data_IF_419925358113
#
_entry.id   IF_419925358113
#
_cell.length_a   1.000
_cell.length_b   1.000
_cell.length_c   1.000
_cell.angle_alpha   90.00
_cell.angle_beta   90.00
_cell.angle_gamma   90.00
#
_symmetry.space_group_name_H-M   'P 1'
#
loop_
_entity.id
_entity.type
_entity.pdbx_description
1 polymer ?
#
# COMPACT_ATOMS: atom_id res chain seq x y z
N UNK A 1 22.66 -10.85 -3.84
CA UNK A 1 21.82 -9.92 -3.20
C UNK A 1 20.90 -10.58 -3.05
N UNK A 2 20.16 -10.00 -1.31
CA UNK A 2 19.29 -10.67 -0.54
C UNK A 2 17.97 -10.87 -1.26
N UNK A 3 16.99 -11.78 -1.29
CA UNK A 3 15.60 -11.34 -2.22
C UNK A 3 14.39 -11.65 -0.46
N UNK A 4 13.40 -10.88 -0.99
CA UNK A 4 12.45 -11.12 -0.17
C UNK A 4 11.14 -11.31 -1.17
N UNK A 5 10.20 -12.04 -0.33
CA UNK A 5 8.86 -11.75 -0.70
C UNK A 5 7.99 -11.10 0.11
N UNK A 6 7.10 -10.02 -0.52
CA UNK A 6 6.22 -9.30 0.29
C UNK A 6 4.81 -9.58 -0.50
N UNK A 7 3.83 -10.16 0.86
CA UNK A 7 2.49 -10.70 0.38
C UNK A 7 1.78 -9.43 0.38
N UNK A 8 0.75 -8.72 -0.15
CA UNK A 8 -0.16 -7.66 -0.29
C UNK A 8 0.32 -6.51 -0.54
N UNK A 9 0.25 -5.86 -2.07
CA UNK A 9 0.51 -4.68 -2.76
C UNK A 9 -0.71 -3.51 -1.93
N UNK A 10 -0.90 -3.42 -0.92
CA UNK A 10 -1.92 -2.30 0.31
C UNK A 10 -0.34 -1.40 0.35
N UNK A 11 -0.79 -0.51 0.89
CA UNK A 11 0.46 0.83 1.15
C UNK A 11 1.55 0.31 2.13
N UNK A 12 1.64 -0.66 3.06
CA UNK A 12 1.96 -1.47 3.83
C UNK A 12 2.98 -2.16 2.81
N UNK A 13 2.82 -3.42 2.68
CA UNK A 13 3.36 -4.06 1.76
C UNK A 13 4.06 -3.39 0.34
N UNK A 14 3.90 -2.34 -0.02
CA UNK A 14 4.47 -1.01 -1.04
C UNK A 14 5.71 -0.32 -0.43
N UNK A 15 5.40 0.06 0.92
CA UNK A 15 5.96 0.68 1.69
C UNK A 15 7.63 -0.08 2.35
N UNK A 16 6.97 -1.45 2.67
CA UNK A 16 7.88 -2.58 3.23
C UNK A 16 8.69 -2.69 2.05
N UNK A 17 8.30 -2.99 0.72
CA UNK A 17 8.96 -3.82 -0.54
C UNK A 17 10.07 -2.62 -0.84
N UNK A 18 10.00 -1.10 -0.95
CA UNK A 18 10.51 0.08 -0.89
C UNK A 18 11.90 0.13 -0.25
N UNK A 19 11.67 -0.29 1.31
CA UNK A 19 12.52 0.12 1.80
C UNK A 19 13.54 -1.24 1.62
N UNK A 20 13.03 -2.36 1.13
CA UNK A 20 14.03 -3.18 1.47
C UNK A 20 14.86 -3.18 -0.30
N UNK A 21 13.93 -2.63 -0.98
CA UNK A 21 14.72 -2.01 -2.42
C UNK A 21 15.80 -1.04 -1.78
N UNK A 22 15.18 0.10 -1.43
CA UNK A 22 16.35 0.91 -1.03
C UNK A 22 17.46 0.13 0.06
N UNK A 23 17.35 -0.54 1.04
CA UNK A 23 18.42 -1.86 1.19
C UNK A 23 19.46 -2.24 0.37
N UNK A 24 19.15 -2.64 -0.75
CA UNK A 24 20.11 -3.71 -1.98
C UNK A 24 19.31 -4.70 -2.29
N UNK A 25 18.25 -5.13 -1.66
CA UNK A 25 17.50 -6.73 -1.81
C UNK A 25 16.50 -6.56 -3.40
N UNK A 26 16.43 -7.52 -3.33
CA UNK A 26 15.36 -7.96 -4.56
C UNK A 26 14.32 -8.19 -4.35
N UNK A 27 13.40 -7.74 -4.21
CA UNK A 27 11.57 -7.85 -4.07
C UNK A 27 10.87 -7.93 -4.46
N UNK A 28 9.72 -9.26 -4.55
CA UNK A 28 8.81 -9.35 -5.32
C UNK A 28 7.62 -9.73 -4.12
N UNK A 29 6.54 -8.38 -4.98
CA UNK A 29 5.24 -8.32 -4.24
C UNK A 29 4.06 -8.87 -4.82
N UNK A 30 3.38 -9.80 -4.00
CA UNK A 30 2.63 -11.08 -4.46
C UNK A 30 1.08 -10.21 -4.13
N UNK A 31 0.46 -9.92 -4.68
CA UNK A 31 -1.20 -10.01 -4.17
C UNK A 31 -2.48 -10.46 -5.36
N UNK A 32 -3.13 -10.60 -4.62
CA UNK A 32 -4.68 -11.65 -5.43
C UNK A 32 -5.49 -10.70 -5.93
N UNK A 33 -5.19 -9.47 -5.77
CA UNK A 33 -6.62 -8.54 -6.36
C UNK A 33 -5.74 -8.43 -7.97
N UNK A 34 -6.78 -8.16 -9.02
CA UNK A 34 -6.60 -7.03 -10.01
C UNK A 34 -5.71 -5.84 -10.30
N UNK A 35 -5.13 -5.59 -8.94
CA UNK A 35 -4.42 -3.80 -9.23
C UNK A 35 -3.99 -3.75 -7.51
N UNK A 36 -3.14 -2.74 -7.56
CA UNK A 36 -2.36 -2.37 -6.48
C UNK A 36 -3.54 -1.78 -5.81
N UNK A 37 -3.08 -1.58 -4.21
CA UNK A 37 -3.60 -0.61 -2.97
C UNK A 37 -4.69 -0.99 -2.22
N UNK A 38 -5.14 -2.25 -2.14
CA UNK A 38 -5.83 -2.78 -1.26
C UNK A 38 -7.14 -1.98 -0.95
N UNK A 39 -6.87 -1.53 0.66
CA UNK A 39 -8.00 -0.97 0.86
C UNK A 39 -8.10 0.90 0.40
N UNK A 40 -6.90 1.34 -0.40
CA UNK A 40 -7.05 2.44 -1.01
C UNK A 40 -7.55 2.27 -2.38
N UNK A 41 -8.34 1.11 -2.67
CA UNK A 41 -8.91 0.98 -3.66
C UNK A 41 -10.11 1.88 -4.21
N UNK A 42 -9.86 2.79 -5.30
CA UNK A 42 -10.64 3.45 -6.21
C UNK A 42 -11.49 2.77 -7.50
N UNK A 43 -12.80 2.63 -7.38
CA UNK A 43 -13.88 2.37 -8.23
C UNK A 43 -14.24 3.96 -9.39
N UNK A 44 -14.17 3.51 -10.54
CA UNK A 44 -14.59 4.29 -11.74
C UNK A 44 -16.12 3.95 -11.81
N UNK A 45 -17.47 4.75 -12.11
CA UNK A 45 -18.36 4.66 -12.33
C UNK A 45 -19.07 5.88 -13.30
N UNK A 46 -19.44 5.64 -14.57
CA UNK A 46 -19.89 6.55 -15.05
C UNK A 46 -18.88 7.71 -15.39
N UNK A 47 -17.56 7.22 -15.56
CA UNK A 47 -16.01 8.54 -15.20
C UNK A 47 -15.48 9.10 -13.88
N UNK A 48 -16.82 8.73 -12.93
CA UNK A 48 -16.55 9.37 -11.69
C UNK A 48 -15.34 8.22 -11.25
N UNK A 49 -14.49 9.10 -10.12
CA UNK A 49 -13.56 8.09 -9.46
C UNK A 49 -14.47 8.27 -7.77
N UNK A 50 -14.26 7.01 -7.39
CA UNK A 50 -15.43 7.13 -6.24
C UNK A 50 -13.81 5.52 -4.78
N UNK A 51 -13.67 6.23 -3.70
CA UNK A 51 -12.76 5.96 -2.43
C UNK A 51 -13.50 5.52 -1.95
N UNK A 52 -13.79 4.21 -1.95
CA UNK A 52 -14.89 3.14 -0.51
C UNK A 52 -14.07 2.60 0.20
N UNK A 53 -12.81 3.09 0.71
CA UNK A 53 -11.89 2.52 1.09
C UNK A 53 -11.03 3.40 1.98
N UNK A 54 -9.71 3.44 2.19
CA UNK A 54 -9.10 4.77 3.01
C UNK A 54 -9.67 6.10 1.73
N UNK A 55 -10.04 7.17 2.39
CA UNK A 55 -10.16 8.25 1.58
C UNK A 55 -9.38 9.46 1.97
N UNK A 56 -8.98 9.55 2.87
CA UNK A 56 -8.07 10.27 2.87
C UNK A 56 -6.60 9.72 3.77
N UNK A 57 -5.31 10.26 4.36
CA UNK A 57 -4.42 10.18 5.20
C UNK A 57 -4.76 11.46 6.49
N UNK A 58 -4.68 10.93 7.84
CA UNK A 58 -4.08 12.21 8.38
C UNK A 58 -2.71 12.16 9.27
N UNK A 59 -2.18 13.21 8.81
CA UNK A 59 -0.67 12.87 9.35
C UNK A 59 -0.61 13.64 10.69
N UNK A 60 -0.11 12.86 11.66
CA UNK A 60 -0.03 12.93 13.35
C UNK A 60 1.49 13.04 13.25
N UNK A 61 2.25 12.27 12.44
CA UNK A 61 3.87 11.51 13.17
C UNK A 61 4.65 12.19 11.95
N UNK A 62 6.01 12.73 12.23
CA UNK A 62 7.13 13.56 11.63
C UNK A 62 7.40 12.79 10.77
N UNK A 63 7.92 11.29 11.18
CA UNK A 63 8.25 10.16 9.70
C UNK A 63 7.07 10.37 9.07
N UNK A 64 6.38 10.46 9.58
CA UNK A 64 5.31 9.76 8.36
C UNK A 64 5.10 11.09 7.22
N UNK A 65 4.89 12.49 8.26
CA UNK A 65 5.24 13.84 7.46
C UNK A 65 6.09 14.04 6.39
N UNK A 66 7.00 13.43 6.46
CA UNK A 66 8.09 13.52 5.41
C UNK A 66 7.78 12.88 4.09
N UNK A 67 6.99 11.67 4.63
CA UNK A 67 6.62 10.79 3.05
C UNK A 67 5.78 11.43 2.63
N UNK A 68 4.70 11.96 3.38
CA UNK A 68 3.75 12.84 2.92
C UNK A 68 4.09 13.78 1.70
N UNK A 69 5.66 14.56 2.58
CA UNK A 69 5.83 15.37 1.66
C UNK A 69 6.58 15.12 0.18
N UNK A 70 7.05 14.36 0.08
CA UNK A 70 7.53 14.01 -1.26
C UNK A 70 6.39 13.50 -1.78
N UNK A 71 5.39 12.60 -1.81
CA UNK A 71 4.33 11.78 -2.42
C UNK A 71 3.81 13.65 -3.04
N UNK A 72 3.71 14.54 -2.15
CA UNK A 72 2.82 15.70 -2.50
C UNK A 72 3.56 16.46 -3.57
N UNK A 73 5.15 16.41 -3.34
CA UNK A 73 6.14 16.88 -4.46
C UNK A 73 5.91 16.13 -5.82
N UNK A 74 5.48 14.38 -5.19
CA UNK A 74 5.71 14.06 -6.70
C UNK A 74 4.14 14.04 -7.27
N UNK A 75 3.41 15.36 -6.61
CA UNK A 75 1.70 15.03 -7.32
C UNK A 75 0.51 13.86 -6.96
N UNK A 76 1.67 12.72 -6.01
CA UNK A 76 0.47 11.66 -5.87
C UNK A 76 -0.20 11.33 -4.49
N UNK A 77 0.14 12.73 -4.06
CA UNK A 77 -1.50 13.25 -2.91
C UNK A 77 -1.26 14.96 -2.75
N UNK A 78 -2.31 15.54 -2.57
CA UNK A 78 -2.26 16.71 -1.84
C UNK A 78 -3.28 16.81 -1.20
N UNK A 79 -3.37 18.20 -0.37
CA UNK A 79 -3.55 18.43 1.13
C UNK A 79 -4.80 18.57 1.29
N UNK A 80 -5.80 17.95 1.39
CA UNK A 80 -7.55 18.00 1.74
C UNK A 80 -8.10 19.15 2.35
N UNK A 81 -7.75 19.12 3.39
CA UNK A 81 -8.22 19.51 4.51
C UNK A 81 -7.42 19.84 5.92
N UNK A 82 -7.47 20.87 6.85
CA UNK A 82 -7.20 20.66 8.35
C UNK A 82 -8.68 20.78 9.14
N UNK A 83 -9.43 19.49 9.44
CA UNK A 83 -10.41 19.97 10.54
C UNK A 83 -11.53 19.02 9.58
N UNK A 84 -12.73 19.08 10.25
CA UNK A 84 -14.11 18.67 9.36
C UNK A 84 -15.19 19.70 9.40
N UNK A 85 -16.20 20.10 9.04
CA UNK A 85 -17.39 20.76 8.66
C UNK A 85 -18.03 20.32 10.02
N UNK A 86 -18.13 20.98 10.96
CA UNK A 86 -19.28 21.32 12.02
C UNK A 86 -20.81 21.41 11.69
N UNK A 87 -21.78 21.32 12.83
CA UNK A 87 -23.01 21.54 12.53
C UNK A 87 -23.43 23.12 12.43
N UNK A 88 -22.45 23.79 12.69
CA UNK A 88 -22.41 25.25 13.19
C UNK A 88 -22.22 25.99 11.46
N UNK A 89 -21.89 24.94 10.41
CA UNK A 89 -20.99 25.25 8.68
C UNK A 89 -19.68 25.83 9.04
N UNK A 90 -19.19 25.53 10.26
CA UNK A 90 -17.49 26.07 10.31
C UNK A 90 -16.50 24.46 10.21
N UNK A 91 -15.80 25.10 9.65
CA UNK A 91 -14.53 24.02 9.59
C UNK A 91 -13.68 23.91 11.35
N UNK A 92 -13.62 22.68 12.19
CA UNK A 92 -13.23 22.50 13.15
C UNK A 92 -11.73 22.06 13.02
N UNK A 93 -10.70 23.10 12.76
CA UNK A 93 -9.62 22.42 12.90
C UNK A 93 -9.14 21.65 14.32
N UNK A 94 -8.46 20.10 13.84
CA UNK A 94 -8.26 19.23 14.75
C UNK A 94 -6.86 19.32 14.98
N UNK A 95 -5.81 19.99 13.84
CA UNK A 95 -4.68 20.31 14.38
C UNK A 95 -3.67 19.16 13.00
N UNK A 96 -4.40 18.54 12.34
CA UNK A 96 -3.83 17.40 11.94
C UNK A 96 -4.35 17.94 10.23
N UNK A 97 -3.28 18.10 9.39
CA UNK A 97 -3.27 18.41 8.08
C UNK A 97 -4.06 16.66 7.35
N UNK A 98 -4.84 16.51 6.47
CA UNK A 98 -5.80 15.30 5.40
C UNK A 98 -4.75 15.34 3.65
N UNK A 99 -4.56 14.47 3.75
CA UNK A 99 -4.41 14.24 1.77
C UNK A 99 -4.88 13.41 1.04
N UNK A 100 -5.46 13.99 0.09
CA UNK A 100 -6.02 12.73 -0.96
C UNK A 100 -4.88 12.64 -2.01
N UNK A 101 -5.55 11.64 -2.65
CA UNK A 101 -4.74 11.49 -3.97
C UNK A 101 -5.92 11.83 -5.18
N UNK A 102 -5.40 12.95 -5.75
CA UNK A 102 -6.50 14.18 -6.41
C UNK A 102 -7.12 13.01 -8.04
N UNK A 103 -6.50 11.81 -8.22
CA UNK A 103 -6.97 10.68 -9.14
C UNK A 103 -8.05 9.94 -8.38
N UNK A 104 -8.57 9.84 -6.95
CA UNK A 104 -8.50 8.69 -6.38
C UNK A 104 -7.65 7.96 -5.48
N UNK A 105 -7.94 7.73 -4.38
CA UNK A 105 -6.49 6.98 -3.60
C UNK A 105 -5.17 5.96 -4.00
N UNK A 106 -5.83 5.34 -4.95
CA UNK A 106 -5.40 3.64 -5.77
C UNK A 106 -3.99 4.62 -6.55
N UNK A 107 -4.35 6.13 -6.98
CA UNK A 107 -3.19 6.76 -7.50
C UNK A 107 -1.54 6.13 -6.58
N UNK A 108 -1.97 7.18 -4.52
CA UNK A 108 -0.90 6.84 -4.37
C UNK A 108 -0.29 5.44 -4.48
N UNK A 109 -0.70 4.24 -4.53
CA UNK A 109 -0.51 2.76 -4.46
C UNK A 109 0.44 2.69 -5.60
N UNK A 110 -0.30 3.38 -7.07
CA UNK A 110 0.37 3.26 -8.14
C UNK A 110 1.77 4.02 -7.83
N UNK A 111 1.70 5.78 -7.23
CA UNK A 111 3.07 6.03 -7.24
C UNK A 111 4.01 4.94 -6.99
N UNK A 112 3.52 3.92 -5.14
CA UNK A 112 4.62 3.64 -4.71
C UNK A 112 4.83 2.11 -5.11
N UNK A 113 3.95 1.81 -5.83
CA UNK A 113 4.40 0.49 -7.12
C UNK A 113 5.47 0.57 -8.41
N UNK A 114 5.05 1.97 -8.46
CA UNK A 114 6.19 2.58 -9.36
C UNK A 114 7.78 1.77 -9.21
N UNK A 115 8.45 1.31 -10.13
CA UNK A 115 9.70 0.51 -10.34
C UNK A 115 9.86 -0.91 -9.16
N UNK A 116 8.68 -0.79 -8.69
CA UNK A 116 8.98 -2.53 -7.74
C UNK A 116 8.01 -3.49 -8.63
N UNK A 117 8.94 -4.77 -8.63
CA UNK A 117 8.39 -5.96 -9.25
C UNK A 117 7.13 -6.34 -8.17
N UNK A 118 5.65 -6.75 -9.00
CA UNK A 118 4.56 -6.65 -8.18
C UNK A 118 3.66 -7.47 -9.16
N UNK A 119 3.12 -8.69 -8.85
CA UNK A 119 2.90 -9.95 -9.60
C UNK A 119 1.24 -9.97 -9.25
N UNK A 120 0.47 -9.20 -9.79
CA UNK A 120 -1.21 -9.02 -9.46
C UNK A 120 -1.72 -10.63 -9.85
N UNK A 121 -2.76 -11.01 -8.96
CA UNK A 121 -3.64 -11.88 -9.83
C UNK A 121 -3.04 -13.15 -8.86
N UNK A 122 -2.77 -13.02 -7.81
CA UNK A 122 -1.48 -14.19 -7.36
C UNK A 122 -1.84 -14.59 -6.01
N UNK A 123 -2.95 -15.46 -6.10
CA UNK A 123 -3.72 -15.95 -4.81
C UNK A 123 -2.50 -16.98 -4.21
N UNK A 124 -2.19 -16.75 -2.58
CA UNK A 124 -1.23 -17.20 -2.43
C UNK A 124 -1.62 -18.55 -1.08
N UNK A 125 -1.78 -19.47 -1.43
CA UNK A 125 -2.29 -20.27 -0.49
C UNK A 125 -1.14 -20.92 0.69
N UNK A 126 -0.55 -21.28 0.50
CA UNK A 126 0.44 -21.51 1.49
C UNK A 126 1.43 -20.86 1.71
N UNK A 127 2.33 -20.59 2.70
CA UNK A 127 3.76 -20.13 3.11
C UNK A 127 4.47 -21.30 4.24
N UNK A 128 5.80 -21.33 4.41
CA UNK A 128 6.35 -21.74 4.82
C UNK A 128 8.26 -20.95 5.04
N UNK A 129 8.73 -21.42 6.53
CA UNK A 129 10.02 -21.23 6.25
C UNK A 129 10.62 -22.75 7.14
N UNK A 130 11.81 -22.55 6.65
CA UNK A 130 13.15 -23.82 6.75
C UNK A 130 13.71 -23.15 8.16
N UNK A 131 13.86 -21.60 8.05
CA UNK A 131 15.19 -21.46 8.30
C UNK A 131 16.22 -21.10 7.55
N UNK A 132 16.16 -21.19 6.56
CA UNK A 132 17.15 -20.79 5.62
C UNK A 132 16.67 -20.12 4.40
N UNK A 133 15.35 -20.34 4.33
CA UNK A 133 14.52 -19.62 3.01
C UNK A 133 13.23 -19.68 3.50
N UNK A 134 12.05 -18.52 3.08
CA UNK A 134 10.53 -18.90 2.77
C UNK A 134 10.89 -18.80 1.36
N UNK A 135 9.21 -19.57 1.51
CA UNK A 135 8.32 -20.22 0.17
C UNK A 135 6.85 -19.61 0.74
N UNK A 136 6.52 -19.01 -0.43
CA UNK A 136 4.89 -19.06 -1.12
C UNK A 136 4.59 -19.74 -2.29
N UNK A 137 3.38 -20.04 -2.06
CA UNK A 137 2.65 -21.62 -3.46
C UNK A 137 1.39 -21.09 -2.99
N UNK A 138 0.85 -20.87 -4.58
CA UNK A 138 0.09 -20.67 -5.45
C UNK A 138 -0.68 -21.63 -6.05
N UNK A 139 -1.99 -21.76 -6.51
CA UNK A 139 -2.34 -22.94 -7.33
C UNK A 139 -1.22 -23.71 -8.39
N UNK A 140 -0.91 -23.23 -9.19
CA UNK A 140 0.10 -23.41 -10.22
C UNK A 140 1.93 -23.09 -10.11
N UNK A 141 2.29 -22.25 -8.94
CA UNK A 141 3.19 -21.69 -9.15
C UNK A 141 4.01 -21.57 -7.66
N UNK A 142 5.29 -22.14 -7.12
CA UNK A 142 5.61 -21.80 -5.85
C UNK A 142 6.75 -20.48 -5.90
N UNK A 143 6.86 -19.22 -4.95
CA UNK A 143 7.85 -18.54 -5.08
C UNK A 143 9.23 -18.95 -4.05
N UNK A 144 10.45 -18.52 -3.73
CA UNK A 144 11.34 -18.73 -2.74
C UNK A 144 12.26 -17.44 -2.59
N UNK A 145 12.15 -16.79 -1.44
CA UNK A 145 13.29 -16.20 -1.08
C UNK A 145 14.33 -16.03 0.38
N UNK A 146 14.73 -15.36 0.42
CA UNK A 146 15.37 -15.59 1.52
C UNK A 146 14.81 -15.13 2.83
N UNK A 147 13.54 -14.25 2.45
CA UNK A 147 12.72 -13.76 3.51
C UNK A 147 10.99 -13.80 3.19
N UNK A 148 10.14 -13.55 3.65
CA UNK A 148 9.10 -13.08 3.65
C UNK A 148 8.04 -12.42 4.55
N UNK A 149 8.02 -11.23 3.79
CA UNK A 149 6.82 -10.68 4.75
C UNK A 149 5.50 -10.48 4.47
N UNK A 150 4.46 -10.79 5.55
CA UNK A 150 3.13 -11.11 4.93
C UNK A 150 2.59 -9.67 5.32
N UNK A 151 1.85 -8.78 4.72
CA UNK A 151 1.27 -7.67 5.19
C UNK A 151 -0.62 -7.55 4.82
N UNK A 152 -0.98 -8.83 4.59
CA UNK A 152 -2.42 -8.85 4.65
C UNK A 152 -3.09 -8.48 6.06
N UNK A 153 -4.85 -8.30 6.02
CA UNK A 153 -5.05 -8.82 7.21
C UNK A 153 -5.10 -10.12 7.84
N UNK A 154 -4.44 -9.57 9.10
CA UNK A 154 -4.92 -11.08 10.42
C UNK A 154 -5.12 -12.37 9.87
N UNK A 155 -6.28 -12.04 9.70
CA UNK A 155 -7.71 -13.12 9.18
C UNK A 155 -7.22 -13.62 7.98
N UNK A 156 -7.06 -13.19 7.01
CA UNK A 156 -6.37 -13.61 5.56
C UNK A 156 -4.87 -14.74 5.95
N UNK A 157 -3.95 -13.81 6.72
CA UNK A 157 -3.08 -14.27 6.50
C UNK A 157 -3.06 -15.80 7.67
N UNK A 158 -4.44 -16.13 8.50
CA UNK A 158 -3.63 -17.58 9.34
C UNK A 158 -4.65 -18.38 8.65
N UNK A 159 -5.69 -18.12 7.41
CA UNK A 159 -6.41 -19.06 7.21
C UNK A 159 -6.00 -19.85 6.30
#
# INVERSE_FOLDING_TARGET
MPTAIVLGAGISGLLAARSLRAAGWTVTVLDQGRGVGGRLATRRIAGQAFDHGGQFLSVREPRFAALVAEWERAGAVAQWGRGFLGDDGHVAADGFPRYRAPGGMTQLAKHLADGLTVELDTTITAIASDGDAATARAADRTWRADTLIATAPVAQTLA
#
